data_IF_683009505654
#
_entry.id   IF_683009505654
#
_cell.length_a   1.000
_cell.length_b   1.000
_cell.length_c   1.000
_cell.angle_alpha   90.00
_cell.angle_beta   90.00
_cell.angle_gamma   90.00
#
_symmetry.space_group_name_H-M   'P 1'
#
loop_
_entity.id
_entity.type
_entity.pdbx_description
1 polymer ?
#
# COMPACT_ATOMS: atom_id res chain seq x y z
N UNK A 1 -18.14 -0.64 12.67
CA UNK A 1 -18.64 -0.49 11.11
C UNK A 1 -17.32 -0.83 10.66
N UNK A 2 -17.06 -2.71 10.43
CA UNK A 2 -15.61 -3.01 10.12
C UNK A 2 -15.03 -2.45 8.47
N UNK A 3 -13.99 -2.12 9.33
CA UNK A 3 -12.99 -1.35 7.96
C UNK A 3 -11.77 -2.11 7.74
N UNK A 4 -11.29 -1.97 6.55
CA UNK A 4 -10.00 -2.50 5.85
C UNK A 4 -9.48 -1.33 5.67
N UNK A 5 -8.38 -0.67 6.12
CA UNK A 5 -7.08 0.90 5.29
C UNK A 5 -6.19 -0.23 5.12
N UNK A 6 -6.31 -0.31 3.38
CA UNK A 6 -5.51 -0.78 2.92
C UNK A 6 -4.30 0.31 1.94
N UNK A 7 -2.90 0.06 2.11
CA UNK A 7 -1.96 1.22 1.81
C UNK A 7 -1.01 0.42 0.84
N UNK A 8 -0.77 1.05 0.13
CA UNK A 8 -0.57 1.13 -1.06
C UNK A 8 1.03 1.60 -1.91
N UNK A 9 1.84 0.71 -2.32
CA UNK A 9 3.05 2.17 -3.32
C UNK A 9 3.65 0.99 -3.26
N UNK A 10 5.33 1.74 -4.27
CA UNK A 10 6.30 0.51 -4.57
C UNK A 10 7.38 0.90 -2.89
N UNK A 11 8.41 -0.02 -3.20
CA UNK A 11 9.42 0.28 -2.32
C UNK A 11 9.83 1.60 -2.24
N UNK A 12 10.33 2.41 -0.98
CA UNK A 12 10.75 3.56 -0.51
C UNK A 12 9.40 4.51 -0.92
N UNK A 13 8.10 4.21 -1.37
CA UNK A 13 7.03 5.35 -1.53
C UNK A 13 6.86 5.78 0.29
N UNK A 14 6.96 5.21 1.38
CA UNK A 14 7.00 6.08 2.67
C UNK A 14 5.50 5.49 2.98
N UNK A 15 5.26 4.35 2.83
CA UNK A 15 4.04 3.61 3.41
C UNK A 15 3.92 3.41 4.85
N UNK A 16 5.08 2.79 5.25
CA UNK A 16 5.01 2.31 6.78
C UNK A 16 5.18 3.82 7.49
N UNK A 17 5.88 4.82 7.13
CA UNK A 17 5.54 6.21 7.33
C UNK A 17 4.51 7.25 7.56
N UNK A 18 3.77 6.80 6.66
CA UNK A 18 2.43 7.35 6.41
C UNK A 18 1.38 6.55 7.19
N UNK A 19 1.52 5.07 7.48
CA UNK A 19 0.64 4.53 8.64
C UNK A 19 0.97 4.76 10.17
N UNK A 20 2.56 4.79 10.54
CA UNK A 20 3.09 5.33 11.88
C UNK A 20 2.30 6.53 12.34
N UNK A 21 2.57 7.76 11.13
CA UNK A 21 2.56 8.76 11.34
C UNK A 21 1.04 9.94 11.17
N UNK A 22 0.45 8.67 10.39
CA UNK A 22 -1.05 9.52 10.18
C UNK A 22 -2.24 8.39 10.05
N UNK A 23 -1.80 6.74 9.72
CA UNK A 23 -2.91 6.43 10.21
C UNK A 23 -3.37 5.88 11.28
N UNK A 24 -2.13 5.12 11.94
CA UNK A 24 -2.46 4.61 12.96
C UNK A 24 -2.76 5.50 14.42
N UNK A 25 -2.39 6.60 14.38
CA UNK A 25 -3.21 7.24 15.53
C UNK A 25 -4.46 7.95 15.38
N UNK A 26 -4.75 7.78 14.08
CA UNK A 26 -6.30 8.40 13.33
C UNK A 26 -7.08 7.32 14.23
N UNK A 27 -6.26 6.00 13.55
CA UNK A 27 -7.04 4.72 13.72
C UNK A 27 -6.44 4.03 14.83
N UNK A 28 -6.64 3.98 15.86
CA UNK A 28 -6.20 3.62 17.58
C UNK A 28 -6.05 1.87 17.25
N UNK A 29 -7.80 1.81 17.24
CA UNK A 29 -8.50 0.26 17.38
C UNK A 29 -8.10 -0.57 16.07
N UNK A 30 -7.57 -0.30 15.33
CA UNK A 30 -7.58 -0.75 13.83
C UNK A 30 -6.05 -2.11 14.25
N UNK A 31 -5.80 -2.69 14.14
CA UNK A 31 -4.57 -3.70 14.01
C UNK A 31 -3.83 -3.72 13.08
N UNK A 32 -2.73 -3.51 13.52
CA UNK A 32 -1.77 -3.52 11.54
C UNK A 32 -1.19 -4.57 11.29
N UNK A 33 -1.62 -4.78 10.85
CA UNK A 33 -0.96 -6.25 9.57
C UNK A 33 -0.16 -5.55 8.08
N UNK A 34 1.60 -6.25 8.77
CA UNK A 34 2.62 -6.33 7.78
C UNK A 34 3.18 -7.26 7.71
N UNK A 35 3.46 -7.87 6.26
CA UNK A 35 4.73 -8.98 6.61
C UNK A 35 6.25 -8.77 7.00
N UNK A 36 6.30 -7.87 6.71
CA UNK A 36 8.46 -7.57 7.26
C UNK A 36 8.49 -7.26 8.78
N UNK A 37 7.14 -6.54 9.08
CA UNK A 37 7.33 -6.49 10.85
C UNK A 37 7.12 -7.75 11.18
N UNK A 38 6.36 -8.50 10.87
CA UNK A 38 5.92 -9.74 11.43
C UNK A 38 7.02 -10.84 11.13
N UNK A 39 8.13 -10.65 10.04
CA UNK A 39 9.33 -11.17 9.81
C UNK A 39 10.59 -10.64 11.01
N UNK A 40 10.88 -9.40 11.01
CA UNK A 40 11.64 -8.59 11.74
C UNK A 40 11.38 -9.51 13.40
N UNK A 41 9.75 -9.67 13.52
CA UNK A 41 9.60 -9.76 15.18
C UNK A 41 9.82 -11.07 15.23
N UNK A 42 9.58 -12.25 14.46
CA UNK A 42 9.67 -14.01 14.72
C UNK A 42 11.39 -14.10 14.28
N UNK A 43 11.41 -13.96 13.08
CA UNK A 43 12.91 -14.14 12.60
C UNK A 43 14.22 -13.14 13.20
N UNK A 44 14.16 -12.60 14.56
CA UNK A 44 15.27 -10.89 14.38
C UNK A 44 16.78 -10.88 13.50
N UNK A 45 17.10 -12.91 13.61
CA UNK A 45 18.33 -12.96 13.21
C UNK A 45 18.52 -13.16 11.50
N UNK A 46 17.39 -13.77 10.90
CA UNK A 46 17.19 -13.51 9.02
C UNK A 46 15.81 -13.33 8.65
N UNK A 47 15.44 -11.78 9.08
CA UNK A 47 14.11 -11.59 8.81
C UNK A 47 13.90 -11.80 6.73
N UNK A 48 14.76 -12.01 5.53
CA UNK A 48 14.72 -11.99 4.52
C UNK A 48 14.67 -13.13 4.65
N UNK A 49 15.36 -14.18 4.79
CA UNK A 49 14.87 -16.00 4.78
C UNK A 49 13.58 -16.27 4.87
N UNK A 50 12.79 -15.59 5.98
CA UNK A 50 11.57 -16.10 6.55
C UNK A 50 10.76 -15.05 5.42
N UNK A 51 10.82 -14.32 4.16
CA UNK A 51 10.00 -13.06 4.11
C UNK A 51 8.78 -14.25 3.37
N UNK A 52 8.62 -15.52 2.68
CA UNK A 52 8.04 -16.32 2.33
C UNK A 52 6.59 -16.62 3.72
N UNK A 53 7.22 -16.72 4.74
CA UNK A 53 6.43 -17.33 5.94
C UNK A 53 5.81 -16.40 6.29
N UNK A 54 6.21 -15.10 6.59
CA UNK A 54 5.72 -14.26 7.40
C UNK A 54 4.84 -13.51 6.03
N UNK A 55 4.99 -13.65 4.99
CA UNK A 55 4.01 -13.10 3.92
C UNK A 55 2.48 -14.14 4.27
N UNK A 56 2.64 -15.51 4.64
CA UNK A 56 1.64 -16.39 4.58
C UNK A 56 1.20 -15.94 6.15
N UNK A 57 1.84 -16.01 7.18
CA UNK A 57 1.41 -15.39 8.44
C UNK A 57 0.40 -14.21 8.28
N UNK A 58 0.60 -13.11 7.45
CA UNK A 58 0.46 -12.21 7.42
C UNK A 58 -0.99 -12.37 6.47
N UNK A 59 -1.02 -12.95 5.73
CA UNK A 59 -2.36 -13.71 5.03
C UNK A 59 -3.36 -14.35 6.14
N UNK A 60 -2.97 -15.35 6.30
CA UNK A 60 -4.06 -15.70 7.39
C UNK A 60 -4.43 -15.07 8.65
N UNK A 61 -3.62 -13.77 9.21
CA UNK A 61 -3.91 -13.05 9.97
C UNK A 61 -4.56 -12.00 9.67
N UNK A 62 -4.95 -11.72 8.47
CA UNK A 62 -5.98 -10.83 7.59
C UNK A 62 -7.13 -11.38 7.45
N UNK A 63 -7.13 -13.00 7.07
CA UNK A 63 -8.43 -13.39 7.12
C UNK A 63 -9.26 -13.92 8.46
N UNK A 64 -8.24 -13.74 9.67
CA UNK A 64 -8.40 -13.89 10.61
C UNK A 64 -9.05 -13.20 11.16
N UNK A 65 -8.67 -12.04 11.28
CA UNK A 65 -9.52 -10.65 11.62
C UNK A 65 -10.69 -10.22 10.81
N UNK A 66 -10.84 -10.34 9.47
CA UNK A 66 -12.08 -10.53 8.51
C UNK A 66 -12.93 -11.74 9.12
N UNK A 67 -12.87 -12.73 9.52
CA UNK A 67 -13.52 -13.50 10.54
C UNK A 67 -14.14 -13.27 11.61
N UNK A 68 -13.00 -12.60 12.28
CA UNK A 68 -13.61 -12.04 13.76
C UNK A 68 -14.22 -10.25 13.81
N UNK A 69 -14.40 -9.96 12.28
CA UNK A 69 -14.66 -8.66 11.85
C UNK A 69 -14.33 -7.39 12.80
N UNK A 70 -12.97 -7.69 12.79
CA UNK A 70 -12.31 -6.94 13.55
C UNK A 70 -11.30 -5.84 12.50
N UNK A 71 -11.77 -4.78 12.52
CA UNK A 71 -10.87 -3.84 11.71
C UNK A 71 -9.32 -3.52 11.83
N UNK A 72 -8.43 -3.25 10.67
CA UNK A 72 -7.56 -3.53 10.59
C UNK A 72 -6.67 -2.18 9.64
N UNK A 73 -5.55 -2.33 9.30
CA UNK A 73 -4.54 -1.38 8.49
C UNK A 73 -3.76 -3.25 7.71
N UNK A 74 -3.87 -2.72 6.22
CA UNK A 74 -2.70 -3.45 6.04
C UNK A 74 -1.94 -2.69 4.89
N UNK A 75 -0.41 -3.12 4.75
CA UNK A 75 0.43 -2.64 3.80
C UNK A 75 1.13 -3.73 2.83
N UNK A 76 0.95 -3.53 1.91
CA UNK A 76 1.36 -3.89 0.45
C UNK A 76 2.57 -3.56 -0.57
N UNK A 77 3.26 -4.25 -1.21
CA UNK A 77 3.59 -3.73 -2.31
C UNK A 77 2.67 -3.66 -3.34
N UNK A 78 1.11 -4.49 -3.48
CA UNK A 78 0.25 -5.11 -4.22
C UNK A 78 1.16 -4.88 -5.27
N UNK A 79 2.11 -5.73 -5.81
CA UNK A 79 2.80 -6.20 -7.34
C UNK A 79 2.51 -8.06 -7.63
N UNK A 80 1.15 -8.00 -7.30
CA UNK A 80 0.88 -9.67 -7.70
C UNK A 80 -0.65 -9.64 -7.54
N UNK A 81 -1.37 -9.95 -8.56
CA UNK A 81 -3.04 -10.24 -8.65
C UNK A 81 -3.91 -10.52 -7.34
N UNK A 82 -2.72 -11.42 -6.60
CA UNK A 82 -3.62 -12.33 -5.57
C UNK A 82 -3.99 -11.19 -4.24
N UNK A 83 -3.63 -10.04 -4.60
CA UNK A 83 -3.78 -9.04 -3.44
C UNK A 83 -5.25 -8.73 -3.38
N UNK A 84 -5.23 -8.43 -5.15
CA UNK A 84 -7.31 -8.51 -5.37
C UNK A 84 -8.09 -9.39 -4.59
N UNK A 85 -7.71 -10.09 -4.51
CA UNK A 85 -8.14 -11.59 -3.53
C UNK A 85 -8.82 -10.96 -2.35
N UNK A 86 -7.88 -10.16 -1.48
CA UNK A 86 -8.23 -9.76 -0.45
C UNK A 86 -9.41 -8.60 -0.39
N UNK A 87 -9.65 -7.73 -1.42
CA UNK A 87 -10.89 -6.88 -1.33
C UNK A 87 -12.12 -7.40 -1.98
N UNK A 88 -11.80 -8.53 -2.45
CA UNK A 88 -13.22 -9.26 -2.22
C UNK A 88 -13.37 -10.23 -1.46
N UNK A 89 -12.60 -10.61 -0.98
CA UNK A 89 -13.00 -11.17 0.36
C UNK A 89 -13.72 -10.90 2.03
N UNK A 90 -12.94 -9.30 1.76
CA UNK A 90 -13.28 -8.60 2.99
C UNK A 90 -14.51 -7.73 2.42
N UNK A 91 -14.77 -7.40 1.54
CA UNK A 91 -16.16 -6.93 0.80
C UNK A 91 -17.59 -7.85 0.83
N UNK A 92 -16.79 -9.06 1.00
CA UNK A 92 -18.18 -10.25 1.25
C UNK A 92 -17.89 -10.48 2.24
N UNK A 93 -17.19 -10.11 3.73
CA UNK A 93 -17.71 -9.67 4.75
C UNK A 93 -17.96 -8.48 4.72
N UNK A 94 -18.96 -7.67 5.03
CA UNK A 94 -19.22 -6.30 4.87
C UNK A 94 -18.22 -5.45 5.28
N UNK A 95 -17.16 -5.29 4.65
CA UNK A 95 -15.92 -4.65 5.13
C UNK A 95 -15.90 -3.19 4.57
N UNK A 96 -15.79 -2.04 5.02
CA UNK A 96 -15.74 -0.86 4.92
C UNK A 96 -14.04 -0.90 3.76
N UNK A 97 -13.93 -0.57 2.52
CA UNK A 97 -12.36 -0.61 2.28
C UNK A 97 -12.14 0.67 2.56
N UNK A 98 -11.18 0.88 2.56
CA UNK A 98 -10.64 2.31 1.98
C UNK A 98 -8.95 1.84 1.68
N UNK A 99 -9.17 2.25 0.45
CA UNK A 99 -7.69 2.41 -0.61
C UNK A 99 -6.91 3.86 -0.12
N UNK A 100 -5.50 3.83 0.49
CA UNK A 100 -4.15 4.68 0.37
C UNK A 100 -3.07 4.43 -1.03
N UNK A 101 -3.14 4.67 -1.92
CA UNK A 101 -2.03 4.56 -2.83
C UNK A 101 -0.93 5.92 -2.59
N UNK A 102 0.28 5.28 -2.02
CA UNK A 102 1.48 6.02 -2.21
C UNK A 102 2.22 6.07 -3.10
N UNK A 103 1.94 7.26 -4.16
CA UNK A 103 3.25 7.28 -5.22
C UNK A 103 4.57 8.35 -5.08
N UNK A 104 5.80 7.65 -5.54
CA UNK A 104 6.44 8.28 -6.21
C UNK A 104 7.10 7.94 -7.62
N UNK A 105 8.15 8.81 -7.95
CA UNK A 105 8.74 8.41 -9.52
C UNK A 105 9.30 6.94 -9.12
N UNK A 106 9.94 6.42 -10.41
CA UNK A 106 10.60 5.05 -10.20
C UNK A 106 11.88 5.19 -9.87
N UNK A 107 12.68 5.96 -10.07
CA UNK A 107 13.99 5.99 -9.63
C UNK A 107 13.77 6.60 -8.28
N UNK A 108 13.14 7.66 -7.89
CA UNK A 108 13.21 8.01 -6.66
C UNK A 108 13.15 6.92 -5.95
N UNK A 109 11.92 5.75 -6.11
CA UNK A 109 12.08 4.56 -5.04
C UNK A 109 12.96 3.94 -5.09
N UNK A 110 13.97 3.52 -6.53
CA UNK A 110 15.13 3.37 -5.98
C UNK A 110 16.48 3.76 -4.90
N UNK A 111 16.39 5.17 -5.50
CA UNK A 111 17.09 6.06 -4.44
C UNK A 111 17.01 6.19 -3.12
N UNK A 112 15.93 5.67 -2.71
CA UNK A 112 15.30 5.82 -1.56
C UNK A 112 15.54 4.81 -0.43
N UNK A 113 14.96 3.79 -1.18
CA UNK A 113 15.74 2.37 -1.32
C UNK A 113 16.88 1.98 -0.97
N UNK A 114 18.62 2.34 -1.80
CA UNK A 114 19.43 2.52 -1.46
C UNK A 114 20.18 2.97 -0.55
N UNK A 115 19.22 4.53 -0.19
CA UNK A 115 19.66 4.93 1.22
C UNK A 115 19.60 4.50 2.41
N UNK A 116 18.38 3.69 2.56
CA UNK A 116 18.16 3.00 3.61
C UNK A 116 18.72 1.80 3.76
N UNK A 117 19.44 1.54 2.47
CA UNK A 117 20.15 0.49 2.68
C UNK A 117 21.38 0.82 3.23
N UNK A 118 21.78 2.11 2.92
CA UNK A 118 23.13 2.91 3.36
C UNK A 118 22.74 2.55 4.83
N UNK A 119 21.80 3.27 5.59
CA UNK A 119 21.75 3.51 7.00
C UNK A 119 20.95 2.35 7.67
N UNK A 120 21.74 1.16 6.95
CA UNK A 120 21.60 -0.20 7.98
C UNK A 120 19.85 -1.48 7.69
N UNK A 121 18.85 -0.59 6.80
CA UNK A 121 17.77 -1.31 6.43
C UNK A 121 17.72 -2.70 5.46
N UNK A 122 16.66 -3.17 4.87
CA UNK A 122 16.42 -4.07 4.15
C UNK A 122 17.15 -3.60 2.86
N UNK A 123 17.85 -4.49 2.63
CA UNK A 123 18.06 -4.22 0.74
C UNK A 123 16.99 -5.07 -0.41
N UNK A 124 17.00 -4.35 -1.70
CA UNK A 124 15.95 -5.08 -2.28
C UNK A 124 16.74 -4.76 -3.72
N UNK A 125 16.95 -5.92 -4.59
CA UNK A 125 17.95 -5.34 -5.59
C UNK A 125 16.95 -4.36 -6.48
N UNK A 126 17.81 -3.69 -7.14
CA UNK A 126 16.97 -2.94 -7.95
C UNK A 126 16.28 -3.49 -9.31
N UNK A 127 16.50 -4.12 -9.81
CA UNK A 127 15.86 -5.11 -10.95
C UNK A 127 14.01 -5.19 -10.12
N UNK A 128 14.31 -5.86 -9.03
CA UNK A 128 13.28 -6.50 -8.51
C UNK A 128 12.29 -5.11 -7.94
N UNK A 129 12.75 -4.24 -7.80
CA UNK A 129 12.11 -2.71 -7.44
C UNK A 129 11.52 -2.43 -8.84
N UNK A 130 11.94 -1.84 -9.61
CA UNK A 130 11.76 -1.67 -10.86
C UNK A 130 10.18 -2.63 -11.44
N UNK A 131 10.52 -4.00 -11.65
CA UNK A 131 9.62 -5.09 -11.68
C UNK A 131 8.85 -4.79 -11.15
N UNK A 132 8.55 -4.45 -9.88
CA UNK A 132 7.20 -4.44 -8.74
C UNK A 132 6.75 -3.64 -8.98
N UNK A 133 7.19 -2.36 -9.58
CA UNK A 133 6.74 -0.66 -9.79
C UNK A 133 5.81 -1.09 -10.80
N UNK A 134 6.67 -1.61 -11.97
CA UNK A 134 5.82 -1.50 -12.73
C UNK A 134 4.22 -2.09 -12.76
N UNK A 135 4.64 -3.09 -12.38
CA UNK A 135 2.98 -4.21 -11.81
C UNK A 135 2.54 -3.61 -11.19
N UNK A 136 2.58 -2.85 -10.29
CA UNK A 136 1.98 -1.88 -9.51
C UNK A 136 0.71 -1.40 -9.79
N UNK A 137 0.54 -0.73 -10.96
CA UNK A 137 -0.67 0.65 -11.24
C UNK A 137 -1.71 -0.08 -11.81
N UNK A 138 -1.48 -0.82 -12.51
CA UNK A 138 -2.74 -1.82 -12.97
C UNK A 138 -3.55 -2.02 -11.93
N UNK A 139 -3.34 -3.18 -10.98
CA UNK A 139 -3.70 -3.66 -9.94
C UNK A 139 -4.21 -2.15 -9.35
N UNK A 140 -3.29 -1.90 -8.95
CA UNK A 140 -3.52 -0.10 -7.87
C UNK A 140 -4.94 0.17 -8.33
N UNK A 141 -4.86 0.49 -9.86
CA UNK A 141 -6.19 1.12 -10.76
C UNK A 141 -7.27 0.25 -10.60
N UNK A 142 -7.42 -0.95 -10.68
CA UNK A 142 -8.12 -2.24 -10.01
C UNK A 142 -8.71 -2.12 -9.04
N UNK A 143 -7.70 -2.17 -7.99
CA UNK A 143 -7.92 -1.87 -6.92
C UNK A 143 -8.81 -0.75 -6.11
N UNK A 144 -8.63 0.40 -6.61
CA UNK A 144 -8.87 1.35 -6.52
C UNK A 144 -10.88 1.51 -6.93
N UNK A 145 -11.30 1.17 -8.00
CA UNK A 145 -12.61 1.16 -8.61
C UNK A 145 -13.07 -0.19 -7.56
N UNK A 146 -12.36 -1.39 -7.08
CA UNK A 146 -13.20 -1.60 -6.29
C UNK A 146 -12.96 -1.09 -4.66
N UNK A 147 -12.70 -0.11 -4.23
CA UNK A 147 -12.87 0.07 -3.16
C UNK A 147 -13.70 1.15 -2.89
N UNK A 148 -14.28 1.43 -1.46
CA UNK A 148 -15.49 2.57 -1.01
C UNK A 148 -14.92 3.59 -1.12
N UNK A 149 -13.72 3.78 -1.11
CA UNK A 149 -12.91 5.15 -0.76
C UNK A 149 -11.27 4.79 -1.59
N UNK A 150 -10.96 5.27 -2.65
CA UNK A 150 -10.01 5.64 -2.37
C UNK A 150 -8.85 6.86 -2.18
N UNK A 151 -7.94 7.16 -2.16
CA UNK A 151 -7.01 8.51 -1.85
C UNK A 151 -5.84 8.35 -2.35
N UNK A 152 -5.17 9.16 -3.48
CA UNK A 152 -3.56 8.81 -3.44
C UNK A 152 -2.89 10.27 -3.31
N UNK A 153 -1.77 10.33 -3.00
CA UNK A 153 -0.65 10.62 -2.45
C UNK A 153 0.52 10.69 -3.27
N UNK A 154 0.95 12.03 -3.58
CA UNK A 154 2.21 12.63 -4.02
C UNK A 154 3.35 12.14 -2.75
N UNK A 155 3.88 11.91 -2.68
CA UNK A 155 5.48 11.49 -1.61
C UNK A 155 6.99 11.99 -2.48
N UNK A 156 6.46 12.56 -3.46
CA UNK A 156 7.99 12.44 -4.47
C UNK A 156 8.79 14.21 -3.57
N UNK A 157 7.81 15.15 -3.06
CA UNK A 157 8.34 16.14 -2.44
C UNK A 157 8.94 15.93 -1.47
N UNK A 158 9.59 16.57 -0.01
CA UNK A 158 10.11 16.73 1.05
C UNK A 158 8.96 17.26 1.59
N UNK A 159 8.10 17.91 1.14
CA UNK A 159 6.74 18.28 2.17
C UNK A 159 5.75 17.45 1.55
N UNK A 160 4.90 16.67 2.46
CA UNK A 160 4.32 15.69 1.75
C UNK A 160 4.36 14.24 2.83
N UNK A 161 3.35 13.81 2.64
CA UNK A 161 2.44 13.39 1.15
C UNK A 161 1.69 14.53 0.88
N UNK A 162 0.74 14.92 -0.19
CA UNK A 162 0.15 15.64 -0.72
C UNK A 162 -0.99 14.91 -1.66
N UNK A 163 -2.44 14.74 -1.18
CA UNK A 163 -3.20 14.51 -1.74
C UNK A 163 -3.11 15.00 -3.46
N UNK A 164 -4.04 14.17 -4.30
CA UNK A 164 -3.52 14.40 -6.02
C UNK A 164 -4.66 13.57 -6.33
N UNK A 165 -5.43 12.65 -5.81
CA UNK A 165 -7.07 12.31 -5.86
C UNK A 165 -7.57 11.58 -4.74
N UNK A 166 -8.83 11.62 -4.78
CA UNK A 166 -10.29 11.35 -4.02
C UNK A 166 -10.73 10.44 -4.93
N UNK A 167 -11.22 9.33 -4.73
CA UNK A 167 -12.62 8.83 -5.28
C UNK A 167 -13.12 7.84 -4.09
N UNK A 168 -14.78 8.09 -4.72
CA UNK A 168 -15.43 7.48 -3.86
C UNK A 168 -16.23 6.13 -4.98
N UNK A 169 -16.45 5.00 -4.83
CA UNK A 169 -17.09 4.04 -5.49
C UNK A 169 -16.37 4.08 -6.86
N UNK A 170 -14.98 4.15 -7.16
CA UNK A 170 -14.63 4.50 -8.54
C UNK A 170 -14.89 5.65 -8.89
N UNK A 171 -14.97 6.99 -8.78
CA UNK A 171 -15.72 7.46 -8.88
C UNK A 171 -14.65 9.29 -8.68
N UNK A 172 -14.11 9.89 -9.08
CA UNK A 172 -13.49 11.08 -8.48
C UNK A 172 -14.40 11.86 -8.29
N UNK A 173 -13.69 12.53 -6.87
CA UNK A 173 -14.41 13.40 -5.73
C UNK A 173 -13.09 14.53 -5.81
N UNK A 174 -13.64 15.61 -6.59
CA UNK A 174 -12.64 17.25 -6.22
C UNK A 174 -12.06 17.36 -7.51
N UNK A 175 -11.29 17.75 -7.52
CA UNK A 175 -9.80 17.88 -8.27
C UNK A 175 -9.11 16.82 -8.64
N UNK A 176 -8.51 16.29 -9.66
CA UNK A 176 -7.37 15.40 -9.82
C UNK A 176 -6.51 16.31 -10.10
N UNK A 177 -5.30 16.14 -9.49
CA UNK A 177 -4.33 16.89 -9.66
C UNK A 177 -2.78 15.95 -9.97
N UNK A 178 -2.77 15.46 -11.04
CA UNK A 178 -1.96 14.34 -11.26
C UNK A 178 -0.30 15.01 -11.55
N UNK A 179 0.48 14.55 -10.81
CA UNK A 179 1.73 14.82 -11.16
C UNK A 179 2.29 14.82 -12.85
N UNK A 180 2.90 14.83 -13.85
CA UNK A 180 2.96 14.93 -14.65
C UNK A 180 3.78 13.61 -14.98
N UNK A 181 4.90 12.88 -13.82
CA UNK A 181 5.21 11.57 -13.77
C UNK A 181 3.98 10.51 -13.32
N UNK A 182 2.99 10.74 -13.19
CA UNK A 182 2.29 9.98 -12.76
C UNK A 182 1.97 8.31 -13.46
N UNK A 183 2.17 7.48 -13.35
CA UNK A 183 1.93 5.96 -13.54
C UNK A 183 0.09 5.75 -15.01
N UNK A 184 0.44 5.94 -15.88
CA UNK A 184 -0.06 5.86 -16.98
C UNK A 184 -1.32 4.90 -16.62
N UNK A 185 -1.53 4.05 -15.71
CA UNK A 185 -2.64 3.24 -15.42
C UNK A 185 -4.20 4.02 -14.46
N UNK A 186 -2.71 4.96 -14.02
CA UNK A 186 -3.73 5.79 -13.09
C UNK A 186 -4.24 7.15 -13.89
N UNK A 187 -3.72 7.58 -14.35
CA UNK A 187 -3.38 9.24 -15.16
C UNK A 187 -5.04 8.64 -16.89
N UNK A 188 -4.90 7.41 -17.07
CA UNK A 188 -5.66 7.21 -17.82
C UNK A 188 -6.81 6.35 -17.50
N UNK A 189 -7.33 6.34 -16.43
CA UNK A 189 -8.25 6.10 -15.89
C UNK A 189 -9.17 7.01 -15.15
N UNK A 190 -8.58 7.93 -14.74
CA UNK A 190 -8.74 8.97 -13.98
C UNK A 190 -8.35 10.70 -14.28
N UNK A 191 -8.30 10.96 -15.88
CA UNK A 191 -7.71 11.90 -16.52
C UNK A 191 -7.68 13.11 -15.17
N UNK A 192 -6.79 13.82 -15.14
CA UNK A 192 -6.42 15.20 -15.06
C UNK A 192 -7.44 15.97 -15.58
N UNK A 193 -8.17 17.25 -14.52
CA UNK A 193 -8.99 18.68 -15.24
C UNK A 193 -7.73 19.66 -15.84
#
# INVERSE_FOLDING_TARGET
MKRLDLVVGSNGAGKSTFIELTLAPLLPRSFFVNADEIAKRRWPDDPAGHSYEAARIAANTRARLIELGESFIAETVFSHPSKLELLDIAHAADYTIVLHAVLIPEDLAVQRVRHRVRAGGHDVPESKIRQRYQRLWDLVATAADRADEATFYDNSAIRGPRIVAQLTAGIAVGSVLWPDWTPAPLANRWPGG
#
